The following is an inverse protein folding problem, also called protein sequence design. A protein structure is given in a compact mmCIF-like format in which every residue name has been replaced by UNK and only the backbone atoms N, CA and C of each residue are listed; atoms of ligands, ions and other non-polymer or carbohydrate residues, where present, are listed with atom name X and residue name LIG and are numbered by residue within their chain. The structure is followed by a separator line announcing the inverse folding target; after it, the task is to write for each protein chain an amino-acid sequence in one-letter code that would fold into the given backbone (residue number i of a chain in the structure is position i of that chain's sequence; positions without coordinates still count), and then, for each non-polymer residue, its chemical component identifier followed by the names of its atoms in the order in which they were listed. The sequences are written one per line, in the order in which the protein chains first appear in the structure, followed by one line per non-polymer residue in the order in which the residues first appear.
data_IF_132212817039
#
_entry.id   IF_132212817039
#
_cell.length_a   1.000
_cell.length_b   1.000
_cell.length_c   1.000
_cell.angle_alpha   90.00
_cell.angle_beta   90.00
_cell.angle_gamma   90.00
#
_symmetry.space_group_name_H-M   'P 1'
#
loop_
_entity.id
_entity.type
_entity.pdbx_description
1 polymer ?
#
# COMPACT_ATOMS: atom_id res chain seq x y z
N UNK A 1 -4.17 18.28 -5.89
CA UNK A 1 -3.42 18.04 -7.05
C UNK A 1 -3.24 16.69 -7.44
N UNK A 2 -3.08 16.68 -8.90
CA UNK A 2 -3.48 14.66 -9.41
C UNK A 2 -1.43 13.97 -8.42
N UNK A 3 -1.97 13.11 -7.88
CA UNK A 3 -0.87 12.33 -7.83
C UNK A 3 -0.37 10.94 -8.27
N UNK A 4 -1.51 10.56 -9.00
CA UNK A 4 -1.15 9.29 -9.55
C UNK A 4 -1.94 9.46 -10.73
N UNK A 5 -1.32 8.99 -12.26
CA UNK A 5 -2.43 9.48 -13.37
C UNK A 5 -1.94 7.81 -14.47
N UNK A 6 -2.75 7.25 -14.72
CA UNK A 6 -2.49 5.96 -15.81
C UNK A 6 -3.01 6.50 -17.18
N UNK A 7 -2.34 6.58 -18.42
CA UNK A 7 -2.78 6.28 -19.58
C UNK A 7 -2.50 5.21 -20.01
N UNK A 8 -3.82 4.76 -20.53
CA UNK A 8 -4.09 3.35 -21.33
C UNK A 8 -2.54 2.03 -21.01
N UNK A 9 -3.01 2.14 -19.11
CA UNK A 9 -1.42 1.22 -18.91
C UNK A 9 -2.43 -0.44 -19.28
N UNK A 10 -1.17 -0.81 -19.59
CA UNK A 10 -1.34 -2.95 -20.05
C UNK A 10 -0.23 -3.56 -19.46
N UNK A 11 -1.18 -4.83 -19.02
CA UNK A 11 -0.23 -5.79 -18.67
C UNK A 11 -0.53 -6.64 -19.00
N UNK A 12 0.28 -7.70 -20.09
CA UNK A 12 -0.20 -8.72 -20.71
C UNK A 12 0.89 -9.88 -20.09
N UNK A 13 0.90 -11.14 -20.21
CA UNK A 13 1.51 -12.19 -19.73
C UNK A 13 1.27 -13.41 -20.35
N UNK A 14 1.54 -13.85 -21.50
CA UNK A 14 1.69 -14.69 -22.43
C UNK A 14 0.26 -14.49 -23.22
N UNK A 15 -0.64 -15.41 -22.92
CA UNK A 15 -1.94 -15.37 -23.41
C UNK A 15 -2.85 -14.51 -22.66
N UNK A 16 -2.71 -14.19 -21.43
CA UNK A 16 -3.90 -13.65 -20.26
C UNK A 16 -3.31 -11.90 -20.40
N UNK A 17 -4.26 -11.08 -21.43
CA UNK A 17 -4.51 -9.86 -20.31
C UNK A 17 -4.90 -9.28 -19.09
N UNK A 18 -3.58 -9.45 -17.88
CA UNK A 18 -4.10 -9.16 -16.03
C UNK A 18 -4.76 -7.64 -16.10
N UNK A 19 -3.84 -6.46 -16.98
CA UNK A 19 -4.45 -5.22 -17.19
C UNK A 19 -4.64 -4.60 -18.53
N UNK A 20 -6.02 -4.31 -18.94
CA UNK A 20 -6.28 -3.57 -20.14
C UNK A 20 -6.49 -1.92 -20.20
N UNK A 21 -5.64 -1.32 -20.41
CA UNK A 21 -5.59 -0.12 -21.23
C UNK A 21 -6.37 1.01 -19.68
N UNK A 22 -6.00 0.57 -18.41
CA UNK A 22 -6.59 1.19 -17.66
C UNK A 22 -6.04 2.92 -17.51
N UNK A 23 -7.35 3.45 -17.24
CA UNK A 23 -6.89 5.04 -17.00
C UNK A 23 -7.20 5.34 -15.54
N UNK A 24 -6.80 6.08 -14.81
CA UNK A 24 -7.04 5.71 -13.57
C UNK A 24 -6.07 7.49 -12.84
N UNK A 25 -7.34 8.24 -12.18
CA UNK A 25 -6.80 9.32 -11.55
C UNK A 25 -7.12 9.34 -10.32
N UNK A 26 -5.77 9.31 -9.49
CA UNK A 26 -5.41 9.74 -7.93
C UNK A 26 -4.97 11.31 -7.27
N UNK A 27 -6.01 11.34 -6.25
CA UNK A 27 -5.27 12.98 -6.03
C UNK A 27 -5.02 12.74 -4.84
N UNK A 28 -3.21 13.81 -4.64
CA UNK A 28 -2.74 14.00 -2.87
C UNK A 28 -3.31 13.80 -1.91
N UNK A 29 -3.43 13.09 -1.06
CA UNK A 29 -4.18 12.62 -0.08
C UNK A 29 -5.08 12.09 0.71
N UNK A 30 -5.51 11.71 -1.07
CA UNK A 30 -6.61 10.81 -1.36
C UNK A 30 -6.75 8.95 -0.69
N UNK A 31 -7.82 8.96 -0.27
CA UNK A 31 -7.31 7.20 0.48
C UNK A 31 -8.20 6.76 -0.51
N UNK A 32 -7.84 6.10 -1.46
CA UNK A 32 -8.79 4.80 -2.78
C UNK A 32 -8.69 3.63 -3.10
N UNK A 33 -9.45 3.02 -3.10
CA UNK A 33 -9.48 1.61 -2.97
C UNK A 33 -9.34 1.33 -4.68
N UNK A 34 -9.24 0.02 -4.94
CA UNK A 34 -9.47 -0.44 -5.85
C UNK A 34 -10.17 -1.93 -5.82
N UNK A 35 -10.91 -2.22 -6.04
CA UNK A 35 -12.18 -3.53 -5.55
C UNK A 35 -12.02 -3.96 -6.49
N UNK A 36 -12.35 -5.53 -6.63
CA UNK A 36 -12.55 -6.20 -7.11
C UNK A 36 -12.04 -7.62 -6.79
N UNK A 37 -12.81 -8.67 -7.50
CA UNK A 37 -12.56 -10.27 -7.03
C UNK A 37 -11.02 -10.71 -7.40
N UNK A 38 -10.64 -11.72 -7.44
CA UNK A 38 -9.42 -12.43 -6.92
C UNK A 38 -9.33 -12.79 -8.61
N UNK A 39 -8.15 -11.89 -9.02
CA UNK A 39 -7.92 -12.33 -10.28
C UNK A 39 -8.03 -11.16 -11.41
N UNK A 40 -9.03 -10.18 -11.08
CA UNK A 40 -9.41 -8.80 -11.25
C UNK A 40 -8.10 -7.87 -11.56
N UNK A 41 -6.79 -7.82 -11.44
CA UNK A 41 -5.79 -7.10 -12.32
C UNK A 41 -5.03 -6.06 -10.84
N UNK A 42 -5.46 -6.10 -10.07
CA UNK A 42 -5.49 -5.19 -8.46
C UNK A 42 -4.24 -5.52 -8.36
N UNK A 43 -3.16 -6.53 -8.22
CA UNK A 43 -2.19 -6.92 -7.52
C UNK A 43 -1.24 -6.39 -8.56
N UNK A 44 -1.55 -6.92 -10.11
CA UNK A 44 -0.88 -6.60 -10.79
C UNK A 44 -0.63 -4.46 -11.18
N UNK A 45 -1.67 -4.21 -11.07
CA UNK A 45 -1.43 -2.70 -11.55
C UNK A 45 -1.06 -2.04 -10.35
N UNK A 46 -0.59 -2.44 -9.03
CA UNK A 46 0.08 -1.82 -7.89
C UNK A 46 1.58 -2.27 -8.21
N UNK A 47 1.93 -3.39 -8.94
CA UNK A 47 2.94 -3.60 -9.36
C UNK A 47 3.43 -3.20 -10.21
N UNK A 48 2.62 -2.43 -11.47
CA UNK A 48 3.38 -1.88 -12.29
C UNK A 48 3.71 -0.44 -12.42
N UNK A 49 2.64 0.03 -10.84
CA UNK A 49 2.61 1.37 -10.49
C UNK A 49 3.67 1.36 -9.62
N UNK A 50 4.41 0.65 -8.63
CA UNK A 50 5.25 0.48 -7.62
C UNK A 50 6.64 0.00 -8.64
N UNK A 51 6.75 -0.13 -9.55
CA UNK A 51 8.15 -0.27 -10.79
C UNK A 51 8.57 -1.46 -10.60
N UNK A 52 7.55 -2.71 -9.68
CA UNK A 52 8.10 -4.13 -9.73
C UNK A 52 7.90 -4.73 -11.01
N UNK A 53 6.88 -4.61 -11.48
CA UNK A 53 6.85 -4.87 -13.10
C UNK A 53 6.53 -3.69 -14.35
N UNK A 54 7.33 -4.08 -15.36
CA UNK A 54 7.10 -3.19 -16.21
C UNK A 54 5.92 -3.45 -16.77
N UNK A 55 5.28 -2.39 -17.24
CA UNK A 55 4.04 -2.64 -18.33
C UNK A 55 4.11 -2.70 -20.09
N UNK A 56 3.40 -3.55 -20.19
CA UNK A 56 3.56 -4.20 -21.94
C UNK A 56 2.97 -3.06 -22.64
N UNK A 57 2.67 -2.04 -22.34
CA UNK A 57 1.67 -0.39 -23.21
C UNK A 57 1.25 0.35 -22.38
N UNK A 58 1.24 1.60 -22.54
CA UNK A 58 1.11 2.24 -21.79
C UNK A 58 2.00 3.37 -20.88
N UNK A 59 1.55 4.08 -19.81
CA UNK A 59 2.32 4.47 -18.89
C UNK A 59 2.26 5.18 -17.62
N UNK A 60 1.98 5.37 -16.34
CA UNK A 60 1.95 5.92 -15.65
C UNK A 60 2.71 6.88 -14.91
N UNK A 61 1.96 7.96 -14.12
CA UNK A 61 2.68 8.96 -13.91
C UNK A 61 2.77 9.47 -12.17
N UNK A 62 3.32 9.33 -11.57
CA UNK A 62 3.28 9.12 -9.77
C UNK A 62 4.25 10.63 -9.66
N UNK A 63 3.55 11.51 -8.65
CA UNK A 63 3.99 12.81 -8.28
C UNK A 63 4.47 13.14 -9.67
N UNK A 64 4.14 13.10 -11.13
CA UNK A 64 4.66 13.37 -12.32
C UNK A 64 5.99 12.65 -12.92
N UNK A 65 6.46 11.66 -12.26
CA UNK A 65 7.50 11.06 -12.50
C UNK A 65 7.07 10.05 -13.48
N UNK A 66 7.04 9.61 -14.90
CA UNK A 66 7.01 7.91 -15.35
C UNK A 66 7.62 6.70 -15.53
N UNK A 67 6.74 5.88 -14.95
CA UNK A 67 7.21 4.43 -14.25
C UNK A 67 8.00 3.69 -15.05
N UNK A 68 8.18 4.25 -16.59
CA UNK A 68 8.79 3.53 -17.40
C UNK A 68 9.78 4.23 -17.46
N UNK A 69 10.18 5.19 -17.41
CA UNK A 69 11.27 6.46 -17.89
C UNK A 69 12.25 6.40 -16.54
N UNK A 70 11.19 7.01 -15.62
CA UNK A 70 11.88 7.73 -14.80
C UNK A 70 11.55 7.00 -12.95
N UNK A 71 11.05 5.63 -13.17
CA UNK A 71 11.05 4.69 -12.33
C UNK A 71 12.04 4.56 -10.63
N UNK A 72 13.35 5.33 -10.82
CA UNK A 72 13.66 5.16 -9.52
C UNK A 72 13.20 6.75 -8.50
N UNK A 73 12.88 7.98 -9.61
CA UNK A 73 12.48 8.56 -8.48
C UNK A 73 11.11 8.60 -7.95
N UNK A 74 10.31 7.51 -9.24
CA UNK A 74 9.14 6.97 -8.54
C UNK A 74 9.55 6.19 -7.27
N UNK A 75 10.21 5.41 -7.11
CA UNK A 75 10.51 4.61 -5.89
C UNK A 75 10.43 5.21 -4.59
N UNK A 76 11.11 6.86 -4.66
CA UNK A 76 11.65 7.76 -3.83
C UNK A 76 10.58 8.27 -2.95
N UNK A 77 9.29 8.10 -3.95
CA UNK A 77 8.26 8.68 -3.70
C UNK A 77 6.82 7.93 -2.98
N UNK A 78 7.31 6.52 -3.25
CA UNK A 78 6.04 5.30 -2.44
C UNK A 78 7.05 4.22 -1.60
N UNK A 79 5.94 3.61 -0.91
CA UNK A 79 6.29 2.45 -0.16
C UNK A 79 5.23 1.70 -0.48
N UNK A 80 5.17 0.16 0.25
CA UNK A 80 4.22 -0.58 -0.29
C UNK A 80 4.39 -1.65 1.43
N UNK A 81 3.36 -1.60 1.59
CA UNK A 81 3.03 -3.07 2.27
C UNK A 81 1.94 -4.56 1.33
N UNK A 82 3.00 -4.76 1.01
CA UNK A 82 2.29 -6.11 0.48
C UNK A 82 1.55 -7.22 1.18
N UNK A 83 0.79 -7.88 0.20
CA UNK A 83 -0.65 -8.92 0.58
C UNK A 83 0.43 -9.78 2.08
N UNK A 84 1.25 -10.43 1.02
CA UNK A 84 2.46 -11.27 2.40
C UNK A 84 3.11 -10.37 3.42
N UNK A 85 2.70 -10.25 4.46
CA UNK A 85 3.65 -9.08 5.42
C UNK A 85 5.75 -9.44 5.81
N UNK A 86 5.77 -8.33 5.27
CA UNK A 86 6.97 -8.18 4.98
C UNK A 86 7.95 -7.67 6.28
N UNK A 87 7.45 -8.86 7.48
CA UNK A 87 8.35 -8.64 8.49
C UNK A 87 9.32 -9.50 8.52
N UNK A 88 10.58 -9.45 9.09
CA UNK A 88 11.79 -10.22 9.18
C UNK A 88 11.22 -11.44 10.77
N UNK A 89 11.03 -12.65 10.74
CA UNK A 89 10.03 -13.44 11.28
C UNK A 89 11.21 -13.83 12.99
N UNK A 90 12.34 -13.91 12.46
CA UNK A 90 13.01 -14.33 13.76
C UNK A 90 14.11 -12.82 14.56
N UNK A 91 13.31 -11.46 13.72
CA UNK A 91 14.08 -10.33 14.11
C UNK A 91 12.41 -9.61 15.21
N UNK A 92 12.80 -9.05 16.44
CA UNK A 92 11.89 -8.52 17.23
C UNK A 92 11.30 -7.18 16.01
N UNK A 93 10.07 -6.68 16.74
CA UNK A 93 8.94 -5.61 15.82
C UNK A 93 10.13 -4.63 16.34
N UNK A 94 10.79 -4.06 17.15
CA UNK A 94 11.72 -2.94 17.10
C UNK A 94 12.86 -3.34 16.68
N UNK A 95 13.74 -4.41 16.38
CA UNK A 95 14.63 -4.59 15.33
C UNK A 95 13.92 -4.65 13.89
N UNK A 96 12.95 -5.35 13.37
CA UNK A 96 12.41 -4.61 12.11
C UNK A 96 12.14 -3.48 11.81
N UNK A 97 11.65 -2.42 12.74
CA UNK A 97 11.30 -1.21 12.37
C UNK A 97 12.89 0.06 12.15
N UNK A 98 13.58 -0.67 13.16
CA UNK A 98 15.21 -0.54 13.38
C UNK A 98 16.19 -1.00 11.69
N UNK A 99 15.97 -1.94 11.54
CA UNK A 99 16.64 -2.82 10.31
C UNK A 99 16.58 -1.48 8.81
N UNK A 100 14.86 -1.18 8.53
CA UNK A 100 14.19 0.01 8.14
C UNK A 100 14.52 1.18 7.91
N UNK A 101 14.45 1.78 9.48
CA UNK A 101 15.73 3.15 9.41
C UNK A 101 17.07 3.02 9.16
N UNK A 102 17.67 1.91 9.41
CA UNK A 102 19.05 1.87 8.33
C UNK A 102 19.05 1.21 7.15
N UNK A 103 18.21 1.09 6.17
CA UNK A 103 18.18 0.87 5.26
C UNK A 103 18.08 2.29 4.47
N UNK A 104 17.21 3.18 5.35
CA UNK A 104 17.27 4.28 4.97
C UNK A 104 17.85 5.55 5.28
N UNK A 105 18.62 5.13 6.04
CA UNK A 105 20.05 5.89 6.43
C UNK A 105 19.82 6.80 7.78
N UNK A 106 19.00 6.44 8.06
CA UNK A 106 18.51 7.49 9.39
C UNK A 106 19.28 7.39 10.44
N UNK A 107 19.50 8.59 10.92
CA UNK A 107 20.44 8.90 12.07
C UNK A 107 19.71 8.26 13.31
N UNK A 108 20.34 7.74 14.62
CA UNK A 108 19.88 6.77 15.40
C UNK A 108 18.87 8.00 16.08
N UNK A 109 18.65 9.16 16.06
CA UNK A 109 17.86 10.42 17.08
C UNK A 109 16.98 10.26 16.54
N UNK A 110 16.43 10.26 15.25
CA UNK A 110 15.58 10.16 14.01
C UNK A 110 14.95 9.18 13.91
N UNK A 111 15.63 7.60 14.12
CA UNK A 111 15.20 6.08 14.16
C UNK A 111 14.74 6.33 15.75
N UNK A 112 14.93 6.27 16.59
CA UNK A 112 14.24 6.58 18.16
C UNK A 112 12.86 7.56 17.91
N UNK A 113 13.04 8.37 17.02
CA UNK A 113 11.59 9.78 17.00
C UNK A 113 10.52 8.71 16.00
N UNK A 114 11.35 8.27 15.20
CA UNK A 114 10.29 7.74 14.19
C UNK A 114 9.33 6.28 14.51
N UNK A 115 10.47 5.50 14.64
CA UNK A 115 9.79 4.31 15.64
C UNK A 115 8.58 4.31 17.02
N UNK A 116 9.61 5.95 17.66
CA UNK A 116 8.28 6.05 18.49
C UNK A 116 6.81 6.29 18.49
N UNK A 117 6.68 7.57 17.12
CA UNK A 117 5.68 8.00 16.52
C UNK A 117 4.80 6.31 15.87
N UNK A 118 5.28 5.29 14.52
CA UNK A 118 4.57 4.89 14.31
C UNK A 118 4.23 3.45 15.54
N UNK A 119 4.96 3.24 16.09
CA UNK A 119 4.27 2.22 17.59
C UNK A 119 3.40 3.36 18.32
N UNK A 120 3.58 4.31 18.18
CA UNK A 120 1.95 4.84 19.14
C UNK A 120 1.10 4.58 18.00
N UNK A 121 0.99 5.13 16.68
CA UNK A 121 0.00 5.50 15.90
C UNK A 121 -0.45 3.61 15.22
N UNK A 122 0.20 3.15 15.27
CA UNK A 122 -0.14 1.22 15.08
C UNK A 122 -0.12 0.43 16.33
N UNK A 123 -0.30 1.21 17.33
CA UNK A 123 -0.25 0.66 18.65
C UNK A 123 0.83 -1.36 19.20
N UNK A 124 1.67 -0.78 18.45
CA UNK A 124 2.33 -2.26 18.31
C UNK A 124 3.40 -1.94 19.93
N UNK A 125 3.30 -0.67 20.64
CA UNK A 125 4.51 -0.45 21.86
C UNK A 125 4.48 -2.51 22.97
N UNK A 126 3.43 -3.15 22.99
CA UNK A 126 3.05 -3.81 24.14
C UNK A 126 4.05 -5.25 23.67
N UNK A 127 4.14 -4.94 22.06
CA UNK A 127 4.81 -6.25 21.20
C UNK A 127 6.50 -5.97 20.83
N UNK A 128 6.81 -4.79 20.86
CA UNK A 128 8.09 -4.44 20.72
C UNK A 128 9.10 -5.30 20.76
N UNK A 129 9.13 -6.37 21.75
CA UNK A 129 10.57 -7.17 22.15
C UNK A 129 9.84 -8.66 21.75
N UNK A 130 8.67 -9.00 21.13
CA UNK A 130 8.48 -9.96 20.92
C UNK A 130 8.59 -10.08 19.14
N UNK A 131 9.73 -11.76 18.75
CA UNK A 131 9.86 -11.72 18.18
C UNK A 131 8.52 -11.52 16.65
N UNK A 132 8.96 -11.01 15.67
CA UNK A 132 7.40 -10.85 14.98
C UNK A 132 6.71 -12.18 14.18
N UNK A 133 7.23 -12.96 13.81
CA UNK A 133 7.06 -14.29 13.58
C UNK A 133 6.31 -15.18 14.70
N UNK A 134 6.02 -14.40 15.76
CA UNK A 134 5.50 -15.55 16.82
C UNK A 134 3.93 -14.39 17.28
N UNK A 135 3.50 -13.52 16.77
CA UNK A 135 2.69 -12.47 16.55
C UNK A 135 1.41 -12.69 15.55
N UNK A 136 0.03 -12.64 15.57
CA UNK A 136 -1.04 -12.92 14.98
C UNK A 136 -0.77 -12.21 13.98
N UNK A 137 -1.55 -12.31 12.59
CA UNK A 137 -1.49 -11.69 11.81
C UNK A 137 -2.00 -10.33 11.46
N UNK A 138 -2.86 -10.44 12.69
CA UNK A 138 -3.29 -8.51 12.42
C UNK A 138 -2.23 -7.66 13.14
N UNK A 139 -1.33 -8.58 14.24
CA UNK A 139 0.40 -7.62 14.89
C UNK A 139 0.95 -7.72 13.41
N UNK A 140 1.23 -8.78 12.59
CA UNK A 140 2.38 -8.64 11.61
C UNK A 140 2.06 -7.54 10.74
N UNK A 141 0.69 -7.48 10.51
CA UNK A 141 0.43 -6.88 9.54
C UNK A 141 0.52 -5.13 10.06
N UNK A 142 0.13 -4.64 10.99
CA UNK A 142 0.46 -3.55 11.79
C UNK A 142 1.91 -3.30 11.73
N UNK A 143 2.76 -4.17 11.74
CA UNK A 143 4.17 -3.79 12.03
C UNK A 143 4.30 -3.85 10.52
N UNK A 144 4.20 -4.41 9.29
CA UNK A 144 4.17 -4.11 8.02
C UNK A 144 4.16 -3.17 7.54
N UNK A 145 2.72 -2.54 7.78
CA UNK A 145 2.37 -1.05 7.50
C UNK A 145 3.30 0.03 8.05
N UNK A 146 3.48 -0.04 9.65
CA UNK A 146 4.55 0.85 10.51
C UNK A 146 5.85 0.80 9.53
N UNK A 147 6.39 -0.36 9.11
CA UNK A 147 7.68 -0.50 8.51
C UNK A 147 7.75 0.16 6.82
N UNK A 148 6.75 -0.07 6.46
CA UNK A 148 6.47 1.20 4.97
C UNK A 148 6.49 2.08 5.29
N UNK A 149 5.55 2.98 6.36
CA UNK A 149 5.98 4.61 6.75
C UNK A 149 7.53 5.14 7.01
N UNK A 150 7.76 3.77 7.01
CA UNK A 150 9.56 4.31 7.87
C UNK A 150 9.80 5.39 6.96
N UNK A 151 10.14 5.35 5.66
CA UNK A 151 10.51 6.43 4.50
C UNK A 151 9.83 7.40 4.69
N UNK A 152 8.57 7.69 4.98
CA UNK A 152 7.60 9.07 5.07
C UNK A 152 7.29 9.09 3.96
N UNK A 153 6.85 8.11 3.06
CA UNK A 153 6.10 7.98 1.73
C UNK A 153 5.37 9.01 1.34
N UNK A 154 5.31 9.52 0.21
CA UNK A 154 4.21 10.50 -0.43
C UNK A 154 2.77 9.50 -0.74
N UNK A 155 3.27 8.06 -1.37
CA UNK A 155 2.01 7.32 -1.94
C UNK A 155 2.59 6.31 -1.19
N UNK A 156 1.46 5.02 -0.31
CA UNK A 156 1.57 4.14 0.39
C UNK A 156 0.93 3.11 -0.36
N UNK A 157 1.21 2.04 -0.60
CA UNK A 157 0.41 1.14 -1.61
C UNK A 157 -0.58 0.14 -0.30
N UNK A 158 -1.39 -0.25 -0.46
CA UNK A 158 -1.81 -1.90 0.63
C UNK A 158 -2.53 -2.68 -0.20
N UNK A 159 -1.46 -3.96 -0.53
CA UNK A 159 -2.01 -4.70 -0.93
C UNK A 159 -3.00 -5.87 -0.17
N UNK A 160 -4.46 -5.61 -0.79
CA UNK A 160 -5.07 -6.72 0.48
C UNK A 160 -5.31 -6.39 2.10
N UNK A 161 -5.26 -5.13 2.43
CA UNK A 161 -4.42 -5.29 3.93
C UNK A 161 -4.79 -5.75 5.09
N UNK A 162 -6.30 -6.14 4.32
CA UNK A 162 -7.05 -7.01 6.25
C UNK A 162 -7.66 -8.45 5.49
N UNK A 163 -6.56 -8.98 4.51
CA UNK A 163 -7.07 -10.43 4.39
C UNK A 163 -6.36 -11.23 5.26
N UNK A 164 -7.60 -12.10 5.44
CA UNK A 164 -7.21 -13.26 6.89
C UNK A 164 -7.41 -12.79 8.54
N UNK A 165 -7.39 -11.66 8.54
CA UNK A 165 -7.96 -11.19 9.62
C UNK A 165 -9.27 -11.12 10.29
N UNK A 166 -9.25 -11.83 11.57
CA UNK A 166 -10.45 -11.60 12.18
C UNK A 166 -11.40 -10.17 12.64
N UNK A 167 -12.53 -10.52 12.66
CA UNK A 167 -12.94 -8.38 12.20
C UNK A 167 -12.86 -7.54 13.58
N UNK A 168 -12.34 -7.95 14.94
CA UNK A 168 -11.58 -6.81 15.45
C UNK A 168 -10.50 -6.19 15.09
N UNK A 169 -9.51 -7.23 15.07
CA UNK A 169 -8.42 -6.69 14.59
C UNK A 169 -8.47 -5.84 13.43
N UNK A 170 -9.65 -6.36 11.98
CA UNK A 170 -9.85 -5.69 11.05
C UNK A 170 -10.49 -4.44 10.99
N UNK A 171 -11.09 -4.02 11.43
CA UNK A 171 -11.85 -2.69 12.53
C UNK A 171 -10.37 -2.00 13.14
N UNK A 172 -9.65 -2.13 13.81
CA UNK A 172 -8.47 -1.33 14.44
C UNK A 172 -7.91 -1.73 13.33
N UNK A 173 -7.26 -1.88 12.47
CA UNK A 173 -6.41 -1.41 11.37
C UNK A 173 -7.16 -0.74 10.40
N UNK A 174 -8.64 -0.89 10.27
CA UNK A 174 -9.33 0.47 9.08
C UNK A 174 -9.11 1.53 10.37
N UNK A 175 -9.08 1.55 11.40
CA UNK A 175 -9.16 3.21 11.94
C UNK A 175 -7.58 3.79 11.98
N UNK A 176 -6.63 2.50 11.93
CA UNK A 176 -5.20 3.05 11.93
C UNK A 176 -4.83 3.15 10.36
N UNK A 177 -5.11 2.85 9.04
CA UNK A 177 -5.69 3.19 7.95
C UNK A 177 -5.45 4.68 7.50
N UNK A 178 -7.17 4.85 7.95
CA UNK A 178 -7.98 5.87 8.31
C UNK A 178 -7.41 7.47 8.67
N UNK A 179 -6.75 7.19 9.69
CA UNK A 179 -5.61 7.67 10.18
C UNK A 179 -4.56 8.34 9.27
N UNK A 180 -4.31 7.72 8.29
CA UNK A 180 -3.38 8.34 7.60
C UNK A 180 -3.87 9.00 6.45
N UNK A 181 -5.11 9.03 6.00
CA UNK A 181 -6.23 10.21 5.30
C UNK A 181 -5.60 11.82 5.43
N UNK A 182 -5.22 12.40 4.36
CA UNK A 182 -4.53 13.76 4.15
C UNK A 182 -3.14 13.65 4.55
N UNK A 183 -2.88 12.74 4.82
CA UNK A 183 -1.38 12.86 5.43
C UNK A 183 -0.49 12.27 4.42
N UNK A 184 -1.02 11.24 3.66
CA UNK A 184 -0.25 10.21 2.67
C UNK A 184 -1.28 10.01 1.91
N UNK A 185 -0.98 9.80 0.69
CA UNK A 185 -1.69 9.41 -0.57
C UNK A 185 -1.93 7.45 -0.44
N UNK A 186 -3.23 6.77 -0.49
CA UNK A 186 -2.95 5.87 0.24
C UNK A 186 -3.73 4.89 -0.90
N UNK A 187 -2.75 4.28 -1.41
CA UNK A 187 -3.98 2.93 -2.41
C UNK A 187 -4.03 1.88 -1.88
N UNK A 188 -5.12 1.37 -1.73
CA UNK A 188 -5.33 -0.39 -1.06
C UNK A 188 -6.01 -0.66 -2.41
N UNK A 189 -5.95 -2.12 -2.41
CA UNK A 189 -6.80 -2.96 -3.12
C UNK A 189 -7.47 -4.10 -1.99
N UNK A 190 -8.57 -4.81 -2.29
CA UNK A 190 -9.63 -5.07 -1.60
C UNK A 190 -10.53 -5.84 -2.54
N UNK A 191 -11.26 -7.08 -2.07
CA UNK A 191 -12.26 -7.47 -2.69
C UNK A 191 -13.60 -7.82 -1.41
N UNK A 192 -13.23 -6.99 -0.45
CA UNK A 192 -14.34 -6.62 0.54
C UNK A 192 -15.23 -5.22 0.32
N UNK A 193 -16.07 -5.26 0.14
CA UNK A 193 -17.01 -4.21 -0.69
C UNK A 193 -17.02 -3.10 1.07
N UNK A 194 -17.29 -3.98 1.83
CA UNK A 194 -17.40 -3.06 3.59
C UNK A 194 -16.07 -2.29 3.60
N UNK A 195 -14.95 -2.77 3.06
CA UNK A 195 -13.59 -2.31 3.45
C UNK A 195 -13.46 -1.02 2.55
N UNK A 196 -13.39 -1.24 1.22
CA UNK A 196 -13.68 -0.35 0.50
C UNK A 196 -14.54 1.17 0.87
N UNK A 197 -15.94 0.80 1.16
CA UNK A 197 -16.85 1.63 1.75
C UNK A 197 -16.20 2.19 3.06
N UNK A 198 -15.61 1.67 4.09
CA UNK A 198 -15.21 2.16 5.27
C UNK A 198 -14.08 2.76 5.07
N UNK A 199 -12.91 2.95 4.49
CA UNK A 199 -12.22 3.44 4.24
C UNK A 199 -11.73 4.81 3.62
N UNK A 200 -12.29 4.55 2.26
CA UNK A 200 -11.90 5.11 0.80
C UNK A 200 -12.59 6.52 0.91
N UNK A 201 -12.35 7.81 -0.01
CA UNK A 201 -12.90 8.64 -0.62
C UNK A 201 -13.48 8.39 -1.87
N UNK A 202 -12.62 7.31 -2.43
CA UNK A 202 -13.76 6.87 -3.93
C UNK A 202 -12.74 5.98 -3.80
N UNK A 203 -13.63 4.91 -4.92
CA UNK A 203 -13.63 3.16 -5.09
C UNK A 203 -13.33 3.48 -6.53
N UNK A 204 -12.54 2.42 -6.99
CA UNK A 204 -12.24 2.11 -8.51
C UNK A 204 -12.94 0.43 -8.26
N UNK A 205 -13.62 0.33 -9.46
CA UNK A 205 -14.00 -1.03 -9.46
C UNK A 205 -13.79 -1.48 -10.91
N UNK A 206 -12.63 -3.03 -11.17
CA UNK A 206 -11.92 -3.35 -11.85
C UNK A 206 -12.62 -5.20 -11.80
N UNK A 207 -12.69 -5.37 -12.77
CA UNK A 207 -12.95 -6.76 -13.53
C UNK A 207 -12.24 -7.23 -14.92
N UNK A 208 -11.43 -8.30 -14.88
CA UNK A 208 -11.23 -9.11 -15.84
C UNK A 208 -10.57 -8.01 -16.47
N UNK A 209 -9.46 -7.58 -15.56
CA UNK A 209 -7.98 -6.53 -15.99
C UNK A 209 -9.04 -5.18 -16.03
N UNK A 210 -9.97 -4.85 -16.36
CA UNK A 210 -10.13 -3.58 -16.81
C UNK A 210 -10.90 -2.69 -15.45
N UNK A 211 -10.83 -1.68 -15.38
CA UNK A 211 -11.93 -0.21 -14.99
C UNK A 211 -13.31 0.23 -15.38
N UNK A 212 -13.88 -0.60 -14.55
CA UNK A 212 -15.61 -0.72 -14.98
C UNK A 212 -16.43 0.96 -14.51
N UNK A 213 -15.62 1.28 -13.14
CA UNK A 213 -16.35 2.33 -12.81
C UNK A 213 -14.67 2.97 -11.71
N UNK A 214 -15.83 4.54 -11.30
CA UNK A 214 -15.15 5.45 -10.62
C UNK A 214 -15.79 6.12 -9.70
N UNK A 215 -16.34 5.61 -8.37
CA UNK A 215 -16.76 6.85 -7.79
C UNK A 215 -17.12 7.50 -6.20
N UNK A 216 -17.69 7.66 -5.72
CA UNK A 216 -17.45 8.13 -4.27
C UNK A 216 -18.55 7.04 -3.74
N UNK A 217 -18.27 7.19 -2.28
CA UNK A 217 -18.81 5.99 -1.30
C UNK A 217 -20.60 6.47 -1.20
N UNK A 218 -20.91 7.63 -1.35
CA UNK A 218 -22.50 8.06 -1.64
C UNK A 218 -22.96 7.84 -2.94
#
# INVERSE_FOLDING_TARGET
MQEIKTVGLVKKYKNLTAVDKLNLEIHQGELFSLLGVNGAGKTTTIKMLTCITKPTDGDAFIGGYSITKQPEQVKRLISVSPQETAVAPNLSVKENLELMCGIHGFSKEKSKAKIKELTEQFAVDSVLKRKAGKLSGGWQRRVSIAMALISEPRILFLDEPTLGLDVIARHELWDMIRALKGKVTVILTTHYMEEAEALSDRIGIMKDGKLLAVGTTE
#
